data_IF_945802188715
#
_entry.id   IF_945802188715
#
_cell.length_a   1.000
_cell.length_b   1.000
_cell.length_c   1.000
_cell.angle_alpha   90.00
_cell.angle_beta   90.00
_cell.angle_gamma   90.00
#
_symmetry.space_group_name_H-M   'P 1'
#
loop_
_entity.id
_entity.type
_entity.pdbx_description
1 polymer ?
#
# COMPACT_ATOMS: atom_id res chain seq x y z
N UNK A 1 -3.41 1.59 -4.90
CA UNK A 1 -3.36 1.21 -3.55
C UNK A 1 -3.76 0.30 -2.51
N UNK A 2 -3.20 -0.71 -2.73
CA UNK A 2 -3.60 -1.65 -2.10
C UNK A 2 -2.57 -1.72 -0.99
N UNK A 3 -2.19 -1.22 -0.76
CA UNK A 3 -0.83 -1.33 0.95
C UNK A 3 -1.40 -0.63 1.72
N UNK A 4 -2.46 0.07 1.58
CA UNK A 4 -3.16 0.76 2.61
C UNK A 4 -4.04 -0.74 3.43
N UNK A 5 -4.84 -1.62 2.41
CA UNK A 5 -5.65 -2.64 2.87
C UNK A 5 -4.85 -3.82 3.71
N UNK A 6 -3.22 -4.30 3.10
CA UNK A 6 -2.57 -4.48 4.02
C UNK A 6 -2.19 -4.24 5.26
N UNK A 7 -2.15 -2.98 5.60
CA UNK A 7 -1.47 -2.39 6.82
C UNK A 7 -2.63 -2.44 7.63
N UNK A 8 -3.79 -2.48 7.11
CA UNK A 8 -4.89 -2.21 8.19
C UNK A 8 -5.69 -3.67 8.30
N UNK A 9 -5.43 -4.51 7.65
CA UNK A 9 -5.81 -5.94 7.48
C UNK A 9 -7.75 -5.70 6.79
N UNK A 10 -7.49 -4.85 5.65
CA UNK A 10 -8.86 -4.59 5.18
C UNK A 10 -8.96 -5.69 3.58
N UNK A 11 -9.10 -7.04 4.15
CA UNK A 11 -9.00 -7.60 3.39
C UNK A 11 -9.83 -7.94 1.61
N UNK A 12 -10.89 -7.41 2.39
CA UNK A 12 -12.09 -6.69 1.19
C UNK A 12 -11.83 -5.70 0.54
N UNK A 13 -11.29 -4.41 0.83
CA UNK A 13 -10.46 -3.40 0.14
C UNK A 13 -9.39 -4.66 -1.09
N UNK A 14 -8.17 -5.32 -0.48
CA UNK A 14 -7.20 -5.60 -0.98
C UNK A 14 -7.80 -6.89 -2.10
N UNK A 15 -8.88 -7.40 -2.18
CA UNK A 15 -9.30 -8.42 -3.35
C UNK A 15 -9.82 -7.52 -4.15
N UNK A 16 -10.58 -6.07 -4.05
CA UNK A 16 -10.94 -5.48 -5.48
C UNK A 16 -9.47 -4.35 -5.46
N UNK A 17 -8.21 -4.14 -4.83
CA UNK A 17 -7.29 -3.31 -5.47
C UNK A 17 -6.13 -3.85 -5.86
N UNK A 18 -5.81 -5.14 -5.45
CA UNK A 18 -4.86 -6.25 -5.94
C UNK A 18 -4.60 -6.30 -7.47
N UNK A 19 -5.79 -6.66 -8.39
CA UNK A 19 -6.18 -6.58 -9.87
C UNK A 19 -5.88 -5.05 -10.30
N UNK A 20 -6.41 -3.67 -9.94
CA UNK A 20 -5.94 -3.22 -10.35
C UNK A 20 -4.32 -2.64 -10.07
N UNK A 21 -3.92 -3.20 -9.05
CA UNK A 21 -2.02 -2.79 -8.90
C UNK A 21 -1.40 -3.23 -10.19
N UNK A 22 -1.94 -4.55 -10.65
CA UNK A 22 -1.10 -5.35 -11.73
C UNK A 22 -1.22 -4.52 -12.71
N UNK A 23 -2.58 -4.07 -12.79
CA UNK A 23 -3.24 -3.58 -14.68
C UNK A 23 -2.41 -2.51 -14.50
N UNK A 24 -2.07 -1.77 -13.45
CA UNK A 24 -1.13 -0.71 -13.42
C UNK A 24 0.65 -0.88 -13.82
N UNK A 25 0.88 -2.12 -13.24
CA UNK A 25 2.07 -2.71 -13.88
C UNK A 25 3.20 -3.06 -12.71
N UNK A 26 1.72 -3.58 -11.73
CA UNK A 26 3.10 -4.22 -10.65
C UNK A 26 3.09 -5.54 -10.90
N UNK A 27 3.83 -6.55 -10.77
CA UNK A 27 4.37 -7.75 -11.14
C UNK A 27 3.16 -8.50 -10.31
N UNK A 28 2.32 -9.45 -10.78
CA UNK A 28 1.52 -10.55 -9.87
C UNK A 28 2.30 -11.45 -9.09
N UNK A 29 3.67 -12.24 -9.03
CA UNK A 29 4.07 -13.00 -8.69
C UNK A 29 5.02 -12.59 -6.97
N UNK A 30 5.76 -13.12 -6.79
CA UNK A 30 6.36 -12.37 -5.47
C UNK A 30 7.15 -11.04 -5.09
N UNK A 31 8.19 -11.02 -6.59
CA UNK A 31 8.64 -9.89 -6.87
C UNK A 31 7.54 -8.57 -6.83
N UNK A 32 6.33 -8.89 -7.16
CA UNK A 32 5.15 -7.45 -7.02
C UNK A 32 4.43 -7.61 -5.89
N UNK A 33 3.28 -8.23 -6.33
CA UNK A 33 2.43 -8.57 -5.53
C UNK A 33 2.63 -8.92 -3.74
N UNK A 34 3.56 -9.67 -4.30
CA UNK A 34 4.53 -10.18 -2.88
C UNK A 34 5.03 -9.98 -1.85
N UNK A 35 5.64 -8.55 -2.56
CA UNK A 35 6.47 -7.70 -1.72
C UNK A 35 5.25 -6.57 -1.07
N UNK A 36 4.16 -6.18 -1.70
CA UNK A 36 3.04 -5.55 -1.56
C UNK A 36 2.40 -5.60 -0.38
N UNK A 37 1.99 -7.25 -0.47
CA UNK A 37 1.15 -7.77 0.18
C UNK A 37 1.72 -8.30 1.35
N UNK A 38 3.46 -7.79 2.26
CA UNK A 38 4.01 -8.37 3.05
C UNK A 38 3.91 -7.34 4.49
N UNK A 39 3.56 -8.53 5.31
CA UNK A 39 2.69 -7.81 6.57
C UNK A 39 3.88 -6.94 7.23
N UNK A 40 4.97 -7.06 7.38
CA UNK A 40 6.36 -5.99 7.68
C UNK A 40 6.08 -4.54 7.45
N UNK A 41 6.22 -4.01 8.36
CA UNK A 41 6.53 -2.65 7.58
C UNK A 41 8.09 -2.41 6.29
N UNK A 42 7.33 -1.33 5.22
CA UNK A 42 8.53 -1.14 4.49
C UNK A 42 8.95 -0.21 4.57
N UNK A 43 10.04 -0.16 4.74
CA UNK A 43 10.86 0.99 5.13
C UNK A 43 11.93 1.82 3.84
N UNK A 44 11.70 2.95 3.41
CA UNK A 44 12.02 3.73 2.29
C UNK A 44 14.20 3.29 2.42
N UNK A 45 14.52 3.55 3.57
CA UNK A 45 15.91 2.53 3.31
C UNK A 45 16.68 1.25 3.01
N UNK A 46 15.69 0.26 2.96
CA UNK A 46 15.59 -0.56 2.36
C UNK A 46 15.84 -0.83 0.78
N UNK A 47 15.61 0.33 0.36
CA UNK A 47 15.42 -0.65 -1.23
C UNK A 47 15.84 -1.07 -1.80
N UNK A 48 16.79 -1.27 -2.43
CA UNK A 48 16.74 -2.67 -3.82
C UNK A 48 16.84 -3.71 -3.00
N UNK A 49 17.03 -3.83 -1.85
CA UNK A 49 17.07 -4.95 -0.85
C UNK A 49 16.14 -5.35 -1.05
N UNK A 50 14.91 -4.86 -0.58
CA UNK A 50 13.22 -5.17 0.11
C UNK A 50 13.19 -4.96 -1.08
N UNK A 51 12.63 -4.11 -2.05
CA UNK A 51 11.71 -3.61 -3.31
C UNK A 51 11.23 -4.60 -4.05
N UNK A 52 11.81 -5.66 -4.43
CA UNK A 52 12.02 -7.03 -5.10
C UNK A 52 11.72 -6.12 -6.91
N UNK A 53 10.64 -6.70 -7.50
CA UNK A 53 10.37 -6.01 -8.67
C UNK A 53 9.34 -4.89 -8.60
N UNK A 54 9.36 -3.76 -8.02
CA UNK A 54 8.53 -2.91 -7.55
C UNK A 54 9.95 -1.52 -8.36
N UNK A 55 9.24 -1.02 -9.10
CA UNK A 55 10.38 -0.01 -9.53
C UNK A 55 10.07 1.53 -8.28
N UNK A 56 11.13 2.03 -8.49
CA UNK A 56 11.73 3.70 -7.31
C UNK A 56 10.23 4.18 -6.93
N UNK A 57 9.16 4.82 -8.17
CA UNK A 57 8.18 5.22 -7.83
C UNK A 57 7.04 4.25 -7.44
N UNK A 58 7.22 3.12 -7.52
CA UNK A 58 6.00 1.75 -6.75
C UNK A 58 6.65 1.93 -5.20
N UNK A 59 7.95 1.75 -5.20
CA UNK A 59 8.62 1.47 -3.93
C UNK A 59 8.23 2.46 -2.89
N UNK A 60 8.79 3.65 -3.70
CA UNK A 60 8.62 5.36 -2.21
C UNK A 60 6.98 5.63 -1.78
N UNK A 61 6.09 4.67 -2.95
CA UNK A 61 4.71 5.03 -2.84
C UNK A 61 4.10 3.98 -1.70
N UNK A 62 4.54 2.68 -1.71
CA UNK A 62 4.56 1.96 -0.75
C UNK A 62 5.24 2.08 0.90
N UNK A 63 5.90 2.53 1.19
CA UNK A 63 6.98 3.00 1.85
C UNK A 63 6.07 4.21 2.70
N UNK A 64 5.74 5.35 1.91
CA UNK A 64 5.23 6.36 2.21
C UNK A 64 3.86 6.00 2.75
N UNK A 65 2.98 5.08 2.26
CA UNK A 65 1.90 4.53 2.34
C UNK A 65 2.00 3.79 4.17
N UNK A 66 2.64 3.01 3.99
CA UNK A 66 3.37 2.25 5.06
C UNK A 66 3.10 3.04 6.60
N UNK A 67 4.12 4.10 6.13
CA UNK A 67 4.11 5.09 7.51
C UNK A 67 2.84 6.18 7.59
N UNK A 68 2.47 7.13 6.73
CA UNK A 68 1.10 7.74 6.51
C UNK A 68 0.16 6.47 7.36
N UNK A 69 0.23 5.14 7.06
CA UNK A 69 -0.99 4.31 7.35
C UNK A 69 -0.90 3.66 9.17
N UNK A 70 0.07 3.27 9.47
CA UNK A 70 0.61 3.01 10.74
C UNK A 70 1.24 3.57 11.36
N UNK A 71 1.92 4.98 11.32
CA UNK A 71 2.99 6.01 12.02
C UNK A 71 1.70 7.41 12.21
N UNK A 72 1.18 7.26 10.85
CA UNK A 72 0.84 8.94 10.40
C UNK A 72 1.73 9.68 10.28
N UNK A 73 2.49 10.12 11.30
CA UNK A 73 3.96 11.06 10.93
C UNK A 73 4.55 9.98 10.08
N UNK A 74 4.81 10.90 8.79
CA UNK A 74 6.39 10.44 7.81
C UNK A 74 7.29 10.77 8.29
N UNK A 75 8.60 10.32 7.92
CA UNK A 75 10.30 10.42 8.48
C UNK A 75 10.08 11.27 6.99
N UNK A 76 10.93 12.23 7.48
CA UNK A 76 11.56 13.34 6.77
C UNK A 76 12.40 12.97 5.33
N UNK A 77 13.44 11.44 5.39
CA UNK A 77 14.00 10.53 4.56
C UNK A 77 13.25 10.06 2.88
N UNK A 78 11.72 9.69 3.89
CA UNK A 78 10.90 8.82 3.38
C UNK A 78 9.95 10.30 2.15
N UNK A 79 9.93 11.31 2.99
CA UNK A 79 8.94 12.38 2.07
C UNK A 79 10.00 13.19 0.98
N UNK A 80 11.53 13.10 1.13
CA UNK A 80 12.19 13.63 0.64
C UNK A 80 12.31 12.54 -0.89
N UNK A 81 12.75 11.51 -0.22
CA UNK A 81 12.66 10.41 -1.91
C UNK A 81 11.16 10.43 -2.57
N UNK A 82 10.50 10.28 -2.42
CA UNK A 82 8.87 10.81 -2.15
C UNK A 82 9.35 11.70 -3.66
N UNK A 83 9.59 12.91 -3.15
CA UNK A 83 9.67 14.40 -3.90
C UNK A 83 10.74 14.14 -5.01
N UNK A 84 11.69 13.45 -5.06
CA UNK A 84 12.87 13.10 -5.91
C UNK A 84 11.96 12.89 -7.39
N UNK A 85 10.85 11.68 -7.11
CA UNK A 85 10.61 10.95 -7.85
C UNK A 85 8.88 11.36 -8.50
N UNK A 86 8.44 12.01 -7.53
CA UNK A 86 7.16 12.84 -8.06
C UNK A 86 7.07 13.94 -8.06
N UNK A 87 6.65 14.61 -9.03
CA UNK A 87 6.11 15.93 -8.93
C UNK A 87 5.18 17.09 -7.91
N UNK A 88 5.37 18.33 -7.01
CA UNK A 88 4.31 18.67 -6.15
C UNK A 88 2.92 18.25 -6.00
N UNK A 89 2.58 18.41 -7.79
CA UNK A 89 1.20 18.07 -7.43
C UNK A 89 0.47 16.14 -7.19
N UNK A 90 1.69 15.19 -7.75
CA UNK A 90 1.09 13.84 -7.89
C UNK A 90 1.47 13.82 -5.98
N UNK A 91 2.41 14.67 -5.55
CA UNK A 91 2.89 14.05 -3.97
C UNK A 91 1.58 14.35 -2.88
N UNK A 92 0.55 15.68 -3.59
CA UNK A 92 -0.14 15.89 -2.90
C UNK A 92 -1.79 14.82 -3.34
N UNK A 93 -1.43 14.74 -4.56
CA UNK A 93 -2.47 13.41 -4.95
C UNK A 93 -2.43 12.22 -3.93
N UNK A 94 -0.98 11.36 -4.66
CA UNK A 94 -0.75 10.53 -3.46
C UNK A 94 -1.27 10.61 -2.54
N UNK A 95 -0.67 11.15 -1.47
CA UNK A 95 -1.41 11.79 0.04
C UNK A 95 -2.73 11.79 0.53
N UNK A 96 -3.56 12.22 -0.56
CA UNK A 96 -4.67 12.90 -0.38
C UNK A 96 -5.23 11.08 -0.98
N UNK A 97 -5.10 10.34 -1.78
CA UNK A 97 -5.50 9.27 -2.22
C UNK A 97 -5.10 8.37 -0.88
N UNK A 98 -3.93 8.00 -0.23
CA UNK A 98 -3.40 6.92 1.06
C UNK A 98 -4.33 7.92 2.24
N UNK A 99 -4.66 8.77 2.63
CA UNK A 99 -5.81 9.29 3.56
C UNK A 99 -7.03 8.60 3.13
N UNK A 100 -7.70 8.96 1.87
CA UNK A 100 -9.28 8.57 1.61
C UNK A 100 -9.27 7.38 1.81
N UNK A 101 -8.03 6.24 1.51
CA UNK A 101 -8.75 4.71 1.93
C UNK A 101 -7.78 4.19 3.04
N UNK A 102 -7.16 5.24 3.99
CA UNK A 102 -7.45 5.57 5.10
C UNK A 102 -8.77 5.25 5.94
N UNK A 103 -9.37 6.26 5.20
CA UNK A 103 -10.71 6.67 5.50
C UNK A 103 -12.11 4.73 5.53
N UNK A 104 -11.93 5.04 4.00
CA UNK A 104 -12.38 3.63 3.88
C UNK A 104 -12.36 2.56 4.36
N UNK A 105 -10.45 1.98 4.88
CA UNK A 105 -10.18 0.55 5.40
C UNK A 105 -10.72 1.07 6.83
N UNK A 106 -10.93 1.60 7.22
CA UNK A 106 -11.56 2.32 8.92
C UNK A 106 -12.86 1.16 8.62
N UNK A 107 -13.52 1.98 7.79
CA UNK A 107 -15.24 1.58 7.73
C UNK A 107 -15.35 -0.12 7.42
N UNK A 108 -14.71 -0.34 6.14
CA UNK A 108 -14.86 -1.70 5.91
C UNK A 108 -14.43 -2.29 6.75
N UNK A 109 -13.44 -2.57 7.68
CA UNK A 109 -12.73 -3.01 8.64
C UNK A 109 -13.84 -3.25 9.97
N UNK A 110 -14.17 -1.95 10.57
CA UNK A 110 -14.88 -2.00 11.60
C UNK A 110 -16.72 -2.62 11.17
N UNK A 111 -16.79 -2.73 9.79
CA UNK A 111 -18.07 -3.07 9.76
C UNK A 111 -18.01 -4.72 8.95
N UNK A 112 -17.07 -5.44 9.09
CA UNK A 112 -16.89 -6.67 8.93
C UNK A 112 -17.54 -6.80 7.24
N UNK A 113 -17.37 -5.69 6.11
CA UNK A 113 -17.67 -5.63 4.68
C UNK A 113 -17.31 -6.71 3.88
N UNK A 114 -17.95 -7.45 4.00
CA UNK A 114 -17.80 -8.83 3.29
C UNK A 114 -17.75 -10.20 3.73
N UNK A 115 -17.74 -9.98 5.59
CA UNK A 115 -17.35 -11.02 6.18
C UNK A 115 -15.88 -11.61 6.24
N UNK A 116 -15.01 -10.48 6.34
CA UNK A 116 -13.72 -10.73 5.45
C UNK A 116 -12.44 -10.68 6.64
N UNK A 117 -13.00 -9.78 7.57
CA UNK A 117 -12.10 -9.49 8.80
C UNK A 117 -11.02 -10.66 9.52
N UNK A 118 -11.66 -12.04 9.26
CA UNK A 118 -11.18 -13.09 9.84
C UNK A 118 -10.38 -14.60 8.58
N UNK A 119 -10.06 -13.69 7.25
CA UNK A 119 -9.80 -13.86 6.22
C UNK A 119 -7.66 -13.19 5.97
N UNK A 120 -7.21 -13.54 5.08
CA UNK A 120 -6.16 -13.02 4.66
C UNK A 120 -6.23 -12.47 2.89
N UNK A 121 -5.52 -12.18 2.41
CA UNK A 121 -4.50 -11.50 1.21
C UNK A 121 -4.88 -12.94 -0.08
N UNK A 122 -4.79 -14.36 0.95
CA UNK A 122 -4.82 -15.28 -0.65
C UNK A 122 -6.36 -15.77 -0.65
N UNK A 123 -7.06 -15.85 0.84
CA UNK A 123 -8.08 -16.11 0.87
C UNK A 123 -9.60 -15.60 -0.55
N UNK A 124 -10.14 -16.60 -1.42
CA UNK A 124 -11.06 -16.41 -2.13
C UNK A 124 -12.31 -15.74 -1.20
N UNK A 125 -12.56 -14.32 -2.11
CA UNK A 125 -14.12 -13.66 -1.79
C UNK A 125 -14.80 -15.31 -1.80
N UNK A 126 -16.02 -15.05 -1.00
CA UNK A 126 -17.14 -16.09 -1.11
C UNK A 126 -18.23 -15.67 -1.95
#
# INVERSE_FOLDING_TARGET
LPRVAVCNGAWYEWHHHAPLAVQAGVSEGEDGLGVVKRQKPLLIEEGEQKKGGLNERQWAAVCLTDEMTRNVKVRDSTFEEVRKLFSEREVVELTAIIACYNCVSRFLVALDVGERNGTGPDDKAH
#
